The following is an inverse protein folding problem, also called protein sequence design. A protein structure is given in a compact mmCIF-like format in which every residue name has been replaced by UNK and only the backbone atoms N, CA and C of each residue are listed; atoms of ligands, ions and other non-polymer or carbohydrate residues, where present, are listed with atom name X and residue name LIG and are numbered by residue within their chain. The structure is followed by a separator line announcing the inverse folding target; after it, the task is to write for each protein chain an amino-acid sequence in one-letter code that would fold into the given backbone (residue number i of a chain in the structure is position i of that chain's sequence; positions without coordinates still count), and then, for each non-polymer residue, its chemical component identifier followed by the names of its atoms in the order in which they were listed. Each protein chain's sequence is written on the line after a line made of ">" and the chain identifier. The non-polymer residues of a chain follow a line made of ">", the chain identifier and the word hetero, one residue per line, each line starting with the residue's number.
data_IF_183704225182
#
_entry.id   IF_183704225182
#
_cell.length_a   1.000
_cell.length_b   1.000
_cell.length_c   1.000
_cell.angle_alpha   90.00
_cell.angle_beta   90.00
_cell.angle_gamma   90.00
#
_symmetry.space_group_name_H-M   'P 1'
#
loop_
_entity.id
_entity.type
_entity.pdbx_description
1 polymer ?
#
# COMPACT_ATOMS: atom_id res chain seq x y z
N UNK A 1 -0.82 6.32 11.34
CA UNK A 1 0.57 5.57 10.63
C UNK A 1 0.51 5.69 9.34
N UNK A 2 1.24 5.94 9.02
CA UNK A 2 1.16 5.63 7.06
C UNK A 2 1.90 4.43 6.94
N UNK A 3 1.12 3.42 5.81
CA UNK A 3 1.78 1.79 5.62
C UNK A 3 2.20 2.12 3.66
N UNK A 4 3.01 2.01 3.31
CA UNK A 4 3.14 1.48 1.97
C UNK A 4 2.58 -0.27 1.77
N UNK A 5 1.79 0.12 0.56
CA UNK A 5 1.75 -1.32 0.19
C UNK A 5 1.73 -1.70 -0.55
N UNK A 6 2.26 -2.61 -1.26
CA UNK A 6 2.53 -3.45 -2.93
C UNK A 6 1.53 -4.23 -3.00
N UNK A 7 0.91 -4.12 -4.09
CA UNK A 7 0.12 -5.23 -4.22
C UNK A 7 -0.41 -5.62 -6.02
N UNK A 8 -1.12 -6.08 -6.13
CA UNK A 8 -1.87 -6.50 -7.54
C UNK A 8 -3.52 -6.70 -7.55
N UNK A 9 -3.72 -5.91 -8.79
CA UNK A 9 -5.01 -5.74 -8.81
C UNK A 9 -6.11 -6.89 -9.08
N UNK A 10 -5.43 -7.76 -9.64
CA UNK A 10 -5.92 -9.36 -10.00
C UNK A 10 -5.40 -10.10 -9.50
N UNK A 11 -5.81 -11.17 -8.68
CA UNK A 11 -5.60 -12.56 -7.90
C UNK A 11 -5.22 -13.77 -8.91
N UNK A 12 -6.33 -13.18 -9.78
CA UNK A 12 -5.56 -14.71 -10.95
C UNK A 12 -4.39 -14.72 -11.49
N UNK A 13 -3.62 -13.42 -11.72
CA UNK A 13 -2.97 -13.16 -12.46
C UNK A 13 -1.44 -13.74 -11.97
N UNK A 14 -0.83 -14.74 -12.58
CA UNK A 14 0.68 -14.96 -12.62
C UNK A 14 1.86 -13.32 -11.86
N UNK A 15 1.82 -13.50 -10.50
CA UNK A 15 2.88 -11.91 -10.40
C UNK A 15 3.78 -11.54 -11.21
N UNK A 16 3.77 -10.30 -11.66
CA UNK A 16 4.92 -9.60 -12.79
C UNK A 16 4.72 -8.80 -11.87
N UNK A 17 6.15 -8.03 -12.00
CA UNK A 17 6.66 -6.88 -11.27
C UNK A 17 6.08 -5.76 -12.42
N UNK A 18 5.87 -5.60 -13.73
CA UNK A 18 4.97 -4.59 -14.42
C UNK A 18 3.72 -4.31 -14.06
N UNK A 19 2.85 -5.63 -13.47
CA UNK A 19 1.83 -5.32 -12.92
C UNK A 19 1.36 -4.97 -11.30
N UNK A 20 2.83 -4.85 -10.28
CA UNK A 20 2.63 -4.37 -9.52
C UNK A 20 2.55 -2.80 -8.93
N UNK A 21 1.30 -2.50 -8.06
CA UNK A 21 1.18 -1.42 -8.04
C UNK A 21 2.00 -0.32 -6.79
N UNK A 22 1.59 0.42 -6.08
CA UNK A 22 1.90 0.79 -4.38
C UNK A 22 0.95 1.47 -4.19
N UNK A 23 0.74 1.59 -3.13
CA UNK A 23 -0.11 2.71 -2.86
C UNK A 23 -0.31 2.94 -0.98
N UNK A 24 -0.44 4.42 -0.53
CA UNK A 24 -0.31 4.35 0.86
C UNK A 24 -1.43 4.46 1.37
N UNK A 25 -1.23 3.62 2.31
CA UNK A 25 -2.35 3.53 3.70
C UNK A 25 -2.67 4.07 4.64
N UNK A 26 -3.53 4.86 5.62
CA UNK A 26 -3.33 5.36 6.95
C UNK A 26 -4.14 4.00 7.68
N UNK A 27 -3.76 3.83 8.86
CA UNK A 27 -4.03 2.89 9.87
C UNK A 27 -3.35 2.92 10.90
N UNK A 28 -3.78 2.25 12.23
CA UNK A 28 -3.15 2.35 13.42
C UNK A 28 -2.29 1.30 14.04
N UNK A 29 -1.91 0.03 13.11
CA UNK A 29 -1.13 -1.02 13.12
C UNK A 29 -1.60 -1.61 11.84
N UNK A 30 -0.20 -2.66 11.59
CA UNK A 30 0.29 -3.32 10.63
C UNK A 30 -1.26 -4.80 10.35
N UNK A 31 -1.39 -4.89 11.00
CA UNK A 31 -2.61 -5.63 11.49
C UNK A 31 -4.07 -5.22 10.59
N UNK A 32 -4.28 -3.82 11.49
CA UNK A 32 -5.59 -3.06 10.84
C UNK A 32 -5.26 -2.30 9.18
N UNK A 33 -3.91 -2.43 8.77
CA UNK A 33 -3.85 -1.91 7.44
C UNK A 33 -3.91 -3.25 6.63
N UNK A 34 -3.93 -4.41 6.63
CA UNK A 34 -4.05 -5.35 6.19
C UNK A 34 -6.02 -5.99 6.37
N UNK A 35 -6.14 -5.69 7.62
CA UNK A 35 -7.69 -6.33 7.72
C UNK A 35 -8.65 -4.72 6.97
N UNK A 36 -8.07 -3.47 6.62
CA UNK A 36 -9.27 -2.53 5.72
C UNK A 36 -8.50 -2.52 4.51
N UNK A 37 -7.96 -3.39 4.02
CA UNK A 37 -7.34 -3.55 2.42
C UNK A 37 -8.04 -5.21 2.26
N UNK A 38 -8.21 -5.94 3.21
CA UNK A 38 -8.93 -7.74 3.14
C UNK A 38 -10.31 -6.85 2.76
N UNK A 39 -11.01 -5.92 3.65
CA UNK A 39 -12.25 -5.67 3.66
C UNK A 39 -12.68 -4.68 2.56
N UNK A 40 -11.78 -3.96 1.89
CA UNK A 40 -12.10 -2.77 1.11
C UNK A 40 -11.77 -3.01 0.06
N UNK A 41 -11.02 -3.60 -0.94
CA UNK A 41 -10.55 -4.43 -1.61
C UNK A 41 -10.38 -5.83 -2.38
N UNK A 42 -9.92 -5.83 -3.63
CA UNK A 42 -10.09 -7.54 -3.96
C UNK A 42 -8.70 -7.50 -4.22
N UNK A 43 -7.84 -6.36 -3.40
CA UNK A 43 -6.32 -6.74 -4.00
C UNK A 43 -5.43 -8.38 -3.38
N UNK A 44 -4.48 -8.51 -4.47
CA UNK A 44 -3.65 -9.53 -3.85
C UNK A 44 -2.19 -8.51 -3.44
N UNK A 45 -2.59 -8.23 -1.82
CA UNK A 45 -1.47 -7.84 -1.45
C UNK A 45 0.03 -8.50 -1.10
N UNK A 46 1.34 -8.34 -1.62
CA UNK A 46 2.10 -8.80 -1.47
C UNK A 46 2.96 -8.26 -0.27
N UNK A 47 2.96 -6.73 0.12
CA UNK A 47 4.01 -6.07 1.24
C UNK A 47 3.03 -5.20 1.74
N UNK A 48 2.62 -5.31 2.99
CA UNK A 48 2.65 -3.69 3.75
C UNK A 48 3.74 -3.58 4.74
N UNK A 49 4.28 -2.04 4.31
CA UNK A 49 5.28 -1.77 5.32
C UNK A 49 5.26 -0.08 6.00
N UNK A 50 5.62 -0.13 7.50
CA UNK A 50 5.17 1.23 7.71
C UNK A 50 6.12 2.23 7.06
N UNK A 51 5.41 3.42 6.89
CA UNK A 51 6.72 4.47 6.12
C UNK A 51 6.58 5.25 7.29
N UNK A 52 7.62 5.91 8.11
CA UNK A 52 7.69 6.96 9.25
C UNK A 52 8.99 8.11 8.57
N UNK A 53 8.75 9.23 9.05
CA UNK A 53 9.68 10.34 8.78
C UNK A 53 10.27 10.78 7.54
N UNK A 54 11.56 10.24 7.14
CA UNK A 54 12.61 11.14 6.63
C UNK A 54 11.93 9.60 5.18
N UNK A 55 11.76 8.76 5.40
CA UNK A 55 11.32 7.93 4.34
C UNK A 55 10.07 8.43 4.17
N UNK A 56 8.75 8.73 4.62
CA UNK A 56 7.83 9.37 4.55
C UNK A 56 8.22 10.60 3.81
N UNK A 57 8.22 11.21 4.02
CA UNK A 57 9.16 12.38 2.98
C UNK A 57 9.50 12.63 1.64
N UNK A 58 10.36 11.46 1.67
CA UNK A 58 11.49 11.20 1.12
C UNK A 58 10.16 10.58 -0.34
N UNK A 59 9.20 10.07 -0.21
CA UNK A 59 7.75 9.37 -0.97
C UNK A 59 7.48 10.73 -1.81
N UNK A 60 6.46 11.33 -0.82
CA UNK A 60 5.73 12.46 -0.77
C UNK A 60 6.94 13.58 -1.80
N UNK A 61 7.89 13.42 -1.95
CA UNK A 61 8.49 14.50 -2.73
C UNK A 61 8.85 13.82 -4.04
N UNK A 62 9.10 12.41 -3.88
CA UNK A 62 9.59 11.63 -5.25
C UNK A 62 8.46 11.27 -5.83
N UNK A 63 7.30 11.49 -5.77
CA UNK A 63 6.36 10.41 -5.95
C UNK A 63 5.09 11.20 -6.48
N UNK A 64 4.80 11.83 -7.71
CA UNK A 64 4.14 12.70 -7.82
C UNK A 64 2.57 12.27 -7.54
N UNK A 65 1.98 10.72 -7.66
CA UNK A 65 0.87 10.24 -7.25
C UNK A 65 0.89 10.23 -6.29
N UNK A 66 1.71 10.53 -4.59
CA UNK A 66 1.62 10.26 -3.46
C UNK A 66 0.21 10.47 -3.12
N UNK A 67 -0.74 9.58 -2.68
CA UNK A 67 -1.92 10.06 -2.01
C UNK A 67 -2.08 8.39 -1.07
N UNK A 68 -2.67 9.32 0.06
CA UNK A 68 -3.10 8.72 1.20
C UNK A 68 -4.71 7.97 1.52
N UNK A 69 -4.56 6.93 1.41
CA UNK A 69 -6.38 6.28 1.37
C UNK A 69 -6.67 5.98 2.51
N UNK A 70 -7.81 6.02 2.60
CA UNK A 70 -8.30 6.01 4.39
C UNK A 70 -9.32 5.27 4.20
N UNK A 71 -9.55 3.99 4.19
CA UNK A 71 -10.78 2.91 4.14
C UNK A 71 -11.95 2.91 5.72
#
# INVERSE_FOLDING_TARGET
>A
MIFKVIYQENKLQIPNREKTKAMFLEADSLIEAREKLANNTPYNVELVQEVTGAHLEYERENNPDFNVVEY
#
